data_IF_487908571240
#
_entry.id   IF_487908571240
#
_cell.length_a   1.000
_cell.length_b   1.000
_cell.length_c   1.000
_cell.angle_alpha   90.00
_cell.angle_beta   90.00
_cell.angle_gamma   90.00
#
_symmetry.space_group_name_H-M   'P 1'
#
loop_
_entity.id
_entity.type
_entity.pdbx_description
1 polymer ?
#
# COMPACT_ATOMS: atom_id res chain seq x y z
N UNK A 1 -12.70 -2.43 -5.31
CA UNK A 1 -12.04 -3.06 -6.19
C UNK A 1 -12.04 -4.10 -6.10
N UNK A 2 -11.60 -5.38 -7.68
CA UNK A 2 -12.13 -6.82 -7.57
C UNK A 2 -11.04 -7.44 -6.50
N UNK A 3 -11.01 -8.47 -6.04
CA UNK A 3 -10.28 -9.35 -5.44
C UNK A 3 -8.65 -9.65 -6.33
N UNK A 4 -8.95 -10.15 -7.39
CA UNK A 4 -7.79 -10.53 -8.56
C UNK A 4 -6.97 -9.32 -8.79
N UNK A 5 -7.82 -7.73 -9.22
CA UNK A 5 -6.81 -6.74 -9.33
C UNK A 5 -6.17 -6.62 -7.85
N UNK A 6 -6.66 -6.80 -6.75
CA UNK A 6 -6.05 -6.33 -5.22
C UNK A 6 -4.69 -7.73 -5.77
N UNK A 7 -4.81 -8.84 -5.32
CA UNK A 7 -3.70 -9.91 -5.78
C UNK A 7 -2.80 -9.44 -6.97
N UNK A 8 -2.76 -8.94 -7.52
CA UNK A 8 -2.07 -8.67 -8.22
C UNK A 8 -1.57 -7.53 -8.30
N UNK A 9 -1.96 -6.30 -7.46
CA UNK A 9 -1.47 -4.84 -7.15
C UNK A 9 -0.48 -5.64 -6.03
N UNK A 10 -0.69 -6.37 -5.07
CA UNK A 10 0.39 -6.75 -4.00
C UNK A 10 1.52 -7.04 -4.64
N UNK A 11 1.34 -7.98 -5.46
CA UNK A 11 2.17 -9.26 -5.93
C UNK A 11 3.62 -8.11 -6.46
N UNK A 12 3.23 -6.74 -7.28
CA UNK A 12 3.69 -5.64 -8.19
C UNK A 12 4.76 -5.20 -6.92
N UNK A 13 3.59 -4.71 -5.77
CA UNK A 13 4.35 -3.78 -4.75
C UNK A 13 5.38 -5.02 -4.11
N UNK A 14 5.44 -6.07 -3.88
CA UNK A 14 6.35 -6.93 -3.18
C UNK A 14 7.34 -7.20 -3.88
N UNK A 15 7.24 -7.08 -5.29
CA UNK A 15 7.98 -8.15 -6.12
C UNK A 15 9.10 -6.72 -6.18
N UNK A 16 8.44 -5.45 -6.05
CA UNK A 16 9.36 -4.48 -6.17
C UNK A 16 9.70 -3.38 -4.63
N UNK A 17 9.77 -4.29 -3.56
CA UNK A 17 9.78 -3.36 -2.25
C UNK A 17 10.86 -3.17 -1.89
N UNK A 18 11.82 -3.05 -2.64
CA UNK A 18 13.13 -2.36 -3.06
C UNK A 18 12.83 -0.77 -3.33
N UNK A 19 11.89 -0.40 -3.58
CA UNK A 19 11.47 0.84 -4.65
C UNK A 19 10.11 1.90 -3.30
N UNK A 20 9.27 0.65 -2.95
CA UNK A 20 8.20 0.96 -2.07
C UNK A 20 8.78 0.94 -0.73
N UNK A 21 8.94 1.36 -0.06
CA UNK A 21 9.69 1.30 1.49
C UNK A 21 8.60 1.34 2.51
N UNK A 22 7.37 2.35 2.09
CA UNK A 22 6.49 2.84 2.96
C UNK A 22 5.11 2.82 2.36
N UNK A 23 3.95 2.33 3.25
CA UNK A 23 2.85 2.46 2.50
C UNK A 23 1.70 2.59 3.68
N UNK A 24 0.79 3.73 3.84
CA UNK A 24 -0.23 3.86 4.41
C UNK A 24 -2.19 3.16 3.99
N UNK A 25 -2.79 3.12 5.08
CA UNK A 25 -3.94 2.77 4.48
C UNK A 25 -4.95 3.29 5.55
N UNK A 26 -6.07 3.53 5.18
CA UNK A 26 -7.46 3.79 5.97
C UNK A 26 -8.65 2.85 5.34
N UNK A 27 -9.27 1.83 6.97
CA UNK A 27 -10.28 1.32 6.94
C UNK A 27 -11.42 2.10 6.62
N UNK A 28 -12.24 1.59 6.07
CA UNK A 28 -13.75 1.85 5.71
C UNK A 28 -14.11 2.55 7.65
N UNK A 29 -14.29 1.60 8.39
CA UNK A 29 -14.82 1.04 9.72
C UNK A 29 -13.52 1.97 10.75
N UNK A 30 -12.74 2.45 10.19
CA UNK A 30 -11.70 3.00 11.47
C UNK A 30 -11.27 4.51 10.82
N UNK A 31 -11.36 5.33 11.56
CA UNK A 31 -11.19 7.04 11.57
C UNK A 31 -9.09 6.80 10.93
N UNK A 32 -8.63 5.79 12.01
CA UNK A 32 -7.23 6.02 12.11
C UNK A 32 -6.80 5.61 10.65
N UNK A 33 -5.22 5.98 10.83
CA UNK A 33 -4.28 5.68 9.70
C UNK A 33 -3.70 4.75 9.96
N UNK A 34 -3.30 3.66 9.12
CA UNK A 34 -2.74 2.48 9.30
C UNK A 34 -1.02 2.59 8.72
N UNK A 35 -0.33 1.85 8.95
CA UNK A 35 0.93 2.10 8.35
C UNK A 35 1.83 0.68 8.14
N UNK A 36 2.23 0.54 6.83
CA UNK A 36 3.12 -1.20 6.87
C UNK A 36 4.04 -0.36 6.08
N UNK A 37 5.56 -0.64 6.61
CA UNK A 37 6.57 -0.79 5.71
C UNK A 37 7.16 -1.74 5.48
N UNK A 38 7.74 -1.65 4.32
CA UNK A 38 7.78 -3.14 3.24
C UNK A 38 9.73 -3.29 3.95
N UNK A 39 9.83 -4.00 3.95
CA UNK A 39 11.15 -5.00 4.19
C UNK A 39 11.23 -6.43 3.91
N UNK A 40 12.97 -6.51 3.67
CA UNK A 40 13.03 -8.10 3.11
C UNK A 40 12.46 -9.13 3.92
N UNK A 41 12.36 -8.66 5.44
CA UNK A 41 11.59 -9.78 6.41
C UNK A 41 10.04 -9.63 6.14
N UNK A 42 9.64 -8.36 6.08
CA UNK A 42 8.14 -8.36 6.01
C UNK A 42 7.46 -8.62 4.66
N UNK A 43 7.93 -9.26 3.58
CA UNK A 43 8.09 -9.67 2.56
C UNK A 43 7.58 -11.30 2.60
N UNK A 44 8.58 -11.71 3.74
CA UNK A 44 8.17 -13.35 3.99
C UNK A 44 7.03 -13.59 4.45
N UNK A 45 5.83 -13.00 4.76
CA UNK A 45 4.55 -13.01 5.40
C UNK A 45 3.63 -12.52 4.22
N UNK A 46 4.17 -12.55 3.03
CA UNK A 46 3.35 -11.66 1.81
C UNK A 46 2.37 -12.89 0.95
N UNK A 47 2.86 -14.25 1.12
CA UNK A 47 1.73 -15.40 0.65
C UNK A 47 0.75 -15.51 1.32
N UNK A 48 0.34 -14.69 2.31
CA UNK A 48 -1.26 -15.02 2.96
C UNK A 48 -2.00 -13.35 2.92
N UNK A 49 -1.21 -12.93 1.60
CA UNK A 49 -2.30 -12.04 0.82
C UNK A 49 -3.29 -12.47 -0.32
N UNK A 50 -3.91 -13.13 -0.08
CA UNK A 50 -5.19 -14.08 -1.17
C UNK A 50 -6.37 -12.81 -0.55
N UNK A 51 -6.39 -13.12 0.53
CA UNK A 51 -8.03 -12.63 1.33
C UNK A 51 -7.83 -11.39 2.10
N UNK A 52 -6.26 -11.30 2.92
CA UNK A 52 -6.02 -10.22 3.91
C UNK A 52 -4.19 -9.89 4.62
N UNK A 53 -3.83 -9.40 5.17
CA UNK A 53 -3.00 -9.72 6.03
C UNK A 53 -2.93 -9.41 7.44
N UNK A 54 -2.24 -10.33 8.12
CA UNK A 54 -2.15 -10.87 9.43
C UNK A 54 -0.23 -10.01 10.34
N UNK A 55 -0.26 -9.08 10.98
CA UNK A 55 1.23 -8.47 11.46
C UNK A 55 1.88 -8.05 10.38
N UNK A 56 2.26 -6.84 11.07
CA UNK A 56 3.35 -5.73 10.68
C UNK A 56 3.06 -4.42 10.11
N UNK A 57 1.46 -4.26 10.41
CA UNK A 57 0.70 -3.12 10.74
C UNK A 57 0.80 -2.29 11.93
N UNK A 58 0.69 -1.09 12.10
CA UNK A 58 0.44 -0.50 13.50
C UNK A 58 -0.73 -0.26 13.67
N UNK A 59 -1.37 -1.02 13.01
CA UNK A 59 -3.06 -1.29 14.03
C UNK A 59 -3.52 -2.66 14.36
N UNK A 60 -2.30 -3.51 14.16
CA UNK A 60 -2.37 -5.12 14.43
C UNK A 60 -3.85 -5.45 14.34
N UNK A 61 -3.88 -6.94 13.93
CA UNK A 61 -4.86 -8.28 13.58
C UNK A 61 -5.15 -7.96 12.38
N UNK A 62 -5.97 -8.82 11.30
CA UNK A 62 -6.24 -8.38 10.07
C UNK A 62 -6.97 -7.79 9.49
N UNK A 63 -6.01 -7.39 8.43
CA UNK A 63 -6.79 -6.58 7.14
C UNK A 63 -7.16 -7.18 6.16
N UNK A 64 -8.41 -7.07 6.16
CA UNK A 64 -9.23 -7.84 4.94
C UNK A 64 -9.13 -6.17 3.43
N UNK A 65 -8.64 -7.10 2.12
CA UNK A 65 -8.61 -6.11 1.35
C UNK A 65 -9.90 -5.44 0.91
N UNK A 66 -11.22 -5.96 1.55
CA UNK A 66 -12.83 -5.15 1.66
C UNK A 66 -13.04 -3.91 2.54
N UNK A 67 -12.04 -3.85 3.59
CA UNK A 67 -11.91 -3.11 4.82
C UNK A 67 -11.23 -2.06 4.39
N UNK A 68 -10.07 -2.16 2.84
CA UNK A 68 -9.54 -0.86 2.76
C UNK A 68 -10.23 0.24 2.04
N UNK A 69 -10.42 1.22 2.70
CA UNK A 69 -10.81 2.50 1.78
C UNK A 69 -9.85 2.95 0.65
N UNK A 70 -9.10 3.62 1.63
CA UNK A 70 -7.32 3.50 0.07
C UNK A 70 -6.19 3.03 0.93
N UNK A 71 -5.25 3.28 0.03
CA UNK A 71 -4.12 3.16 -0.05
C UNK A 71 -3.39 4.39 -0.33
N UNK A 72 -2.12 4.72 0.20
CA UNK A 72 -1.68 6.04 0.44
C UNK A 72 -0.22 5.66 0.57
N UNK A 73 0.52 6.30 -1.03
CA UNK A 73 2.02 6.18 -0.80
C UNK A 73 2.86 7.93 -0.66
N UNK A 74 2.98 8.07 0.62
CA UNK A 74 3.86 9.07 0.99
C UNK A 74 5.10 9.20 -0.06
N UNK A 75 5.20 10.54 -0.23
CA UNK A 75 6.70 11.24 -1.18
C UNK A 75 7.81 10.63 0.27
N UNK A 76 7.68 11.17 1.59
CA UNK A 76 8.03 11.36 2.96
C UNK A 76 7.69 10.04 3.55
N UNK A 77 8.99 9.21 4.11
CA UNK A 77 8.58 8.08 4.70
C UNK A 77 8.96 7.94 6.02
N UNK A 78 9.68 8.86 6.55
CA UNK A 78 9.74 9.42 8.25
C UNK A 78 9.51 11.21 8.26
N UNK A 79 8.67 11.76 9.44
CA UNK A 79 8.58 12.46 9.52
C UNK A 79 9.51 13.95 9.40
N UNK A 80 10.86 13.63 9.45
CA UNK A 80 12.02 14.48 9.12
C UNK A 80 11.95 14.35 7.92
N UNK A 81 11.23 14.28 6.57
CA UNK A 81 11.67 14.22 5.50
C UNK A 81 13.07 13.92 5.05
N UNK A 82 13.52 12.60 5.58
CA UNK A 82 15.38 12.39 5.21
C UNK A 82 14.72 11.53 3.80
N UNK A 83 14.01 10.68 4.17
CA UNK A 83 13.95 9.47 3.31
C UNK A 83 12.64 9.56 2.40
N UNK A 84 13.36 9.59 0.92
CA UNK A 84 12.25 9.90 -0.09
C UNK A 84 11.83 9.03 -0.86
N UNK A 85 10.69 8.36 -1.60
CA UNK A 85 10.11 7.85 -2.10
C UNK A 85 10.01 8.41 -3.59
N UNK A 86 10.34 7.67 -5.10
CA UNK A 86 10.12 8.22 -6.24
C UNK A 86 8.44 7.78 -6.45
N UNK A 87 8.01 8.87 -6.74
CA UNK A 87 6.66 8.91 -6.81
C UNK A 87 6.35 8.78 -8.37
N UNK A 88 7.09 8.94 -9.13
CA UNK A 88 7.10 8.54 -10.34
C UNK A 88 7.11 6.94 -10.72
N UNK A 89 8.22 6.32 -10.43
CA UNK A 89 8.46 4.92 -10.38
C UNK A 89 7.05 4.01 -9.65
N UNK A 90 6.73 4.26 -8.48
CA UNK A 90 5.57 3.72 -7.71
C UNK A 90 3.61 4.51 -8.64
N UNK A 91 3.78 5.27 -9.15
CA UNK A 91 2.90 5.14 -9.99
C UNK A 91 3.14 4.68 -11.36
N UNK A 92 4.23 4.63 -12.06
CA UNK A 92 4.46 3.02 -13.04
C UNK A 92 4.04 1.62 -12.96
N UNK A 93 4.90 1.27 -11.84
CA UNK A 93 4.41 0.23 -11.20
C UNK A 93 2.53 -0.02 -10.79
N UNK A 94 2.18 0.98 -10.40
CA UNK A 94 0.63 0.88 -10.02
C UNK A 94 -0.46 0.55 -12.00
N UNK A 95 0.30 1.54 -12.36
CA UNK A 95 -0.58 1.28 -13.85
C UNK A 95 0.11 0.31 -14.59
N UNK A 96 0.90 -0.27 -14.79
CA UNK A 96 1.67 -2.01 -15.25
C UNK A 96 0.42 -2.89 -14.38
N UNK A 97 0.41 -2.79 -13.10
CA UNK A 97 -1.04 -4.14 -12.85
C UNK A 97 -2.66 -3.68 -13.29
N UNK A 98 -2.46 -1.99 -14.07
CA UNK A 98 -3.97 -1.92 -14.55
C UNK A 98 -4.32 -0.69 -14.17
N UNK A 99 -5.80 -0.15 -14.40
CA UNK A 99 -5.98 1.50 -14.38
C UNK A 99 -6.71 1.24 -12.62
N UNK A 100 -6.40 2.43 -12.07
CA UNK A 100 -7.04 2.60 -10.86
C UNK A 100 -6.97 3.61 -10.68
N UNK A 101 -7.71 4.03 -9.78
CA UNK A 101 -8.32 5.31 -9.24
C UNK A 101 -7.46 6.26 -8.34
N UNK A 102 -6.59 6.89 -8.82
CA UNK A 102 -5.35 7.66 -8.24
C UNK A 102 -5.90 9.11 -7.99
N UNK A 103 -5.32 9.51 -6.79
CA UNK A 103 -5.20 11.03 -6.65
C UNK A 103 -3.81 11.00 -6.26
N UNK A 104 -3.44 12.18 -6.93
CA UNK A 104 -1.97 12.83 -7.20
C UNK A 104 -1.57 14.19 -6.27
N UNK A 105 -0.98 14.06 -5.94
CA UNK A 105 -0.24 15.40 -5.58
C UNK A 105 1.15 15.65 -4.40
N UNK A 106 1.44 16.66 -4.36
CA UNK A 106 3.45 17.16 -4.14
C UNK A 106 3.78 16.19 -2.71
N UNK A 107 2.41 15.68 -1.76
CA UNK A 107 2.66 14.73 -0.76
C UNK A 107 2.56 13.24 -0.94
N UNK A 108 2.11 12.71 -2.47
CA UNK A 108 1.84 11.02 -2.62
C UNK A 108 0.70 10.84 -3.66
N UNK A 109 0.72 9.79 -3.37
CA UNK A 109 -0.09 8.89 -4.19
C UNK A 109 -1.42 8.11 -3.48
N UNK A 110 -2.70 8.80 -3.88
CA UNK A 110 -3.72 8.03 -2.54
C UNK A 110 -4.39 6.98 -4.41
N UNK A 111 -4.44 5.73 -3.47
CA UNK A 111 -4.85 4.92 -4.53
C UNK A 111 -6.62 4.41 -3.86
N UNK A 112 -7.21 4.47 -4.67
CA UNK A 112 -8.65 4.15 -3.68
C UNK A 112 -9.29 3.04 -4.21
N UNK A 113 -9.77 2.28 -2.90
CA UNK A 113 -10.05 0.96 -2.88
C UNK A 113 -11.24 0.63 -2.99
N UNK A 114 -12.00 1.27 -1.68
CA UNK A 114 -13.41 1.21 -2.26
C UNK A 114 -14.17 2.50 -2.11
N UNK A 115 -15.38 2.69 -2.35
CA UNK A 115 -15.97 3.86 -3.05
C UNK A 115 -17.58 3.21 -2.28
#
# INVERSE_FOLDING_TARGET
MSNSKWVRLIDELVNNSDKIKKLEFKKVQKDHIGELYLTEDTTYGFDYWQNGFEGHNSLGGWLTFKEIEFLFFPRFIDSDEHLEQDLMEIENLIYKVGQFSLDIDENGIKLICYK
#
